data_IF_738617678747
#
_entry.id   IF_738617678747
#
_cell.length_a   1.000
_cell.length_b   1.000
_cell.length_c   1.000
_cell.angle_alpha   90.00
_cell.angle_beta   90.00
_cell.angle_gamma   90.00
#
_symmetry.space_group_name_H-M   'P 1'
#
loop_
_entity.id
_entity.type
_entity.pdbx_description
1 polymer ?
#
# COMPACT_ATOMS: atom_id res chain seq x y z
N UNK A 1 -3.82 1.21 20.46
CA UNK A 1 -3.79 -0.03 19.79
C UNK A 1 -2.08 -0.03 19.09
N UNK A 2 -1.62 -1.42 18.65
CA UNK A 2 -0.90 -1.63 18.10
C UNK A 2 -0.97 -2.22 17.23
N UNK A 3 -0.49 -2.28 16.09
CA UNK A 3 -0.67 -3.18 14.65
C UNK A 3 0.60 -3.01 13.78
N UNK A 4 0.59 -4.09 13.13
CA UNK A 4 1.56 -4.58 12.05
C UNK A 4 0.59 -4.85 10.90
N UNK A 5 1.22 -4.18 9.83
CA UNK A 5 1.22 -4.28 8.39
C UNK A 5 1.74 -4.02 7.23
N UNK A 6 1.09 -5.14 6.09
CA UNK A 6 2.34 -5.22 5.05
C UNK A 6 2.10 -4.26 3.79
N UNK A 7 2.66 -4.58 2.86
CA UNK A 7 2.38 -4.19 0.95
C UNK A 7 3.46 -4.47 0.40
N UNK A 8 3.09 -4.98 -0.82
CA UNK A 8 3.46 -5.76 -2.06
C UNK A 8 3.13 -5.59 -3.18
N UNK A 9 3.81 -5.19 -4.10
CA UNK A 9 3.92 -5.62 -5.48
C UNK A 9 4.16 -6.90 -5.48
N UNK A 10 2.67 -7.67 -6.02
CA UNK A 10 3.56 -8.39 -6.15
C UNK A 10 3.83 -9.06 -7.73
N UNK A 11 4.16 -8.39 -8.82
CA UNK A 11 4.46 -8.28 -10.17
C UNK A 11 3.71 -9.62 -10.97
N UNK A 12 2.53 -9.34 -10.78
CA UNK A 12 1.42 -10.25 -11.35
C UNK A 12 1.87 -11.72 -11.83
N UNK A 13 2.22 -12.68 -12.72
CA UNK A 13 2.66 -14.29 -12.76
C UNK A 13 4.09 -14.28 -13.34
N UNK A 14 4.79 -13.23 -13.07
CA UNK A 14 6.12 -12.96 -13.87
C UNK A 14 7.16 -14.09 -12.43
N UNK A 15 7.69 -14.93 -13.37
CA UNK A 15 8.26 -15.99 -12.45
C UNK A 15 7.86 -16.27 -10.93
N UNK A 16 6.11 -16.60 -10.94
CA UNK A 16 5.38 -16.79 -9.65
C UNK A 16 5.87 -17.86 -9.11
N UNK A 17 6.43 -19.46 -9.82
CA UNK A 17 6.65 -20.04 -8.74
C UNK A 17 8.04 -20.31 -8.31
N UNK A 18 8.73 -19.65 -8.22
CA UNK A 18 10.45 -19.67 -7.43
C UNK A 18 9.62 -18.52 -6.68
N UNK A 19 9.38 -17.37 -6.81
CA UNK A 19 8.83 -16.04 -5.75
C UNK A 19 7.53 -16.84 -5.19
N UNK A 20 6.56 -17.34 -4.88
CA UNK A 20 5.44 -17.31 -4.23
C UNK A 20 5.86 -18.23 -3.10
N UNK A 21 6.98 -19.29 -2.75
CA UNK A 21 7.39 -19.65 -1.26
C UNK A 21 8.08 -18.89 -0.63
N UNK A 22 8.98 -17.65 -1.36
CA UNK A 22 9.85 -16.90 -0.43
C UNK A 22 8.90 -15.38 -0.20
N UNK A 23 7.53 -14.89 -0.63
CA UNK A 23 6.91 -14.58 -0.59
C UNK A 23 6.10 -14.72 1.06
N UNK A 24 5.57 -16.47 1.06
CA UNK A 24 4.82 -16.99 1.99
C UNK A 24 6.15 -16.87 3.62
N UNK A 25 7.15 -16.93 2.83
CA UNK A 25 8.02 -17.20 3.92
C UNK A 25 8.31 -15.99 4.98
N UNK A 26 8.23 -14.84 4.10
CA UNK A 26 8.37 -13.53 4.63
C UNK A 26 7.58 -12.90 5.64
N UNK A 27 6.08 -13.41 4.65
CA UNK A 27 5.06 -13.10 5.68
C UNK A 27 4.69 -14.18 6.76
N UNK A 28 4.84 -15.08 7.06
CA UNK A 28 5.07 -15.84 8.34
C UNK A 28 6.16 -14.87 8.51
N UNK A 29 7.46 -14.97 8.75
CA UNK A 29 8.80 -14.48 9.75
C UNK A 29 7.95 -12.74 10.21
N UNK A 30 7.60 -12.14 9.45
CA UNK A 30 7.38 -10.93 9.90
C UNK A 30 5.80 -10.91 10.47
N UNK A 31 4.88 -11.98 10.26
CA UNK A 31 3.45 -12.05 10.94
C UNK A 31 2.42 -11.00 11.14
N UNK A 32 2.45 -10.04 9.43
CA UNK A 32 1.64 -8.57 9.93
C UNK A 32 0.49 -9.22 10.24
N UNK A 33 -0.88 -8.28 10.29
CA UNK A 33 -2.16 -8.25 10.84
C UNK A 33 -2.74 -8.21 9.48
N UNK A 34 -2.41 -7.32 8.50
CA UNK A 34 -2.97 -6.99 7.09
C UNK A 34 -1.25 -6.95 6.18
N UNK A 35 -2.08 -7.37 4.62
CA UNK A 35 -1.12 -7.09 3.75
C UNK A 35 -1.87 -7.11 2.94
N UNK A 36 -1.20 -5.78 2.40
CA UNK A 36 -1.86 -5.06 1.01
C UNK A 36 -1.19 -5.39 -0.44
N UNK A 37 -2.00 -5.99 -1.63
CA UNK A 37 -1.42 -6.70 -2.86
C UNK A 37 -1.67 -5.79 -3.43
N UNK A 38 -0.70 -5.27 -4.76
CA UNK A 38 -0.96 -4.26 -5.78
C UNK A 38 -0.51 -5.55 -7.02
N UNK A 39 -1.30 -5.58 -8.02
CA UNK A 39 -0.69 -6.19 -9.60
C UNK A 39 -1.62 -7.67 -9.15
N UNK A 40 -2.57 -7.94 -8.49
CA UNK A 40 -3.08 -9.11 -7.95
C UNK A 40 -3.73 -9.19 -9.30
N UNK A 41 -3.08 -10.36 -10.17
CA UNK A 41 -3.41 -10.93 -11.76
C UNK A 41 -4.68 -12.13 -11.31
N UNK A 42 -5.96 -12.35 -12.47
CA UNK A 42 -6.84 -13.10 -12.40
C UNK A 42 -6.50 -13.54 -14.17
N UNK A 43 -5.95 -14.33 -14.16
CA UNK A 43 -5.07 -14.98 -15.50
C UNK A 43 -5.84 -16.79 -15.71
N UNK A 44 -6.90 -17.42 -15.95
CA UNK A 44 -7.47 -18.53 -16.09
C UNK A 44 -6.57 -19.36 -16.65
N UNK A 45 -5.49 -18.76 -17.62
CA UNK A 45 -4.71 -19.61 -18.59
C UNK A 45 -3.70 -19.88 -17.82
N UNK A 46 -3.08 -19.48 -16.73
CA UNK A 46 -1.74 -19.92 -15.58
C UNK A 46 -2.61 -20.60 -14.63
N UNK A 47 -3.18 -20.21 -14.08
CA UNK A 47 -3.51 -20.42 -13.03
C UNK A 47 -5.16 -20.20 -12.57
N UNK A 48 -6.42 -21.14 -11.90
CA UNK A 48 -7.96 -20.41 -11.25
C UNK A 48 -8.41 -19.76 -10.15
N UNK A 49 -7.24 -19.31 -9.82
CA UNK A 49 -7.01 -18.17 -8.66
C UNK A 49 -5.89 -17.52 -8.88
N UNK A 50 -6.11 -16.00 -8.19
CA UNK A 50 -5.10 -14.79 -8.43
C UNK A 50 -4.17 -15.38 -7.29
N UNK A 51 -3.29 -14.41 -6.93
CA UNK A 51 -2.23 -14.49 -6.21
C UNK A 51 -2.39 -14.19 -4.74
N UNK A 52 -3.50 -13.93 -4.05
CA UNK A 52 -3.90 -13.44 -2.82
C UNK A 52 -4.13 -14.89 -2.16
N UNK A 53 -5.56 -15.16 -3.41
CA UNK A 53 -5.86 -16.54 -2.74
C UNK A 53 -5.17 -17.79 -2.58
N UNK A 54 -3.89 -17.57 -3.57
CA UNK A 54 -2.74 -18.91 -3.66
C UNK A 54 -2.26 -18.84 -2.52
N UNK A 55 -1.73 -17.52 -2.28
CA UNK A 55 -0.87 -17.60 -0.94
C UNK A 55 -1.51 -17.43 0.17
N UNK A 56 -2.35 -17.21 0.75
CA UNK A 56 -3.25 -17.35 1.21
C UNK A 56 -4.00 -18.87 1.52
N UNK A 57 -4.17 -19.51 0.56
CA UNK A 57 -4.48 -20.97 1.36
C UNK A 57 -3.07 -21.81 1.90
N UNK A 58 -2.22 -21.23 1.91
CA UNK A 58 -0.87 -21.87 3.00
C UNK A 58 -0.57 -20.62 4.08
N UNK A 59 -0.95 -19.23 3.95
CA UNK A 59 -0.65 -18.58 5.06
C UNK A 59 -1.89 -18.36 6.13
N UNK A 60 -3.05 -19.03 5.56
CA UNK A 60 -4.08 -19.33 6.73
C UNK A 60 -4.15 -18.26 7.17
N UNK A 61 -4.56 -16.80 6.88
CA UNK A 61 -5.35 -15.63 7.07
C UNK A 61 -7.10 -16.24 7.20
N UNK A 62 -7.65 -15.29 8.09
CA UNK A 62 -8.75 -15.83 8.12
C UNK A 62 -9.79 -14.83 7.25
N UNK A 63 -9.32 -13.43 6.28
CA UNK A 63 -9.79 -12.53 5.65
C UNK A 63 -9.26 -12.66 4.97
N UNK A 64 -9.57 -12.28 3.53
CA UNK A 64 -9.15 -11.89 2.37
C UNK A 64 -10.25 -11.11 1.37
N UNK A 65 -9.52 -10.20 0.82
CA UNK A 65 -10.59 -9.52 0.12
C UNK A 65 -9.72 -9.30 -1.58
N UNK A 66 -10.19 -8.97 -2.26
CA UNK A 66 -9.50 -8.78 -3.86
C UNK A 66 -10.68 -7.62 -4.74
N UNK A 67 -10.18 -7.04 -5.94
CA UNK A 67 -10.59 -5.77 -6.59
C UNK A 67 -9.99 -5.31 -7.84
N UNK A 68 -10.77 -5.81 -8.68
CA UNK A 68 -10.12 -5.38 -10.28
C UNK A 68 -10.10 -4.40 -10.90
N UNK A 69 -9.07 -4.14 -10.95
CA UNK A 69 -8.87 -2.51 -11.44
C UNK A 69 -9.06 -2.26 -13.10
N UNK A 70 -8.58 -3.40 -13.67
CA UNK A 70 -8.59 -3.06 -15.43
C UNK A 70 -8.14 -4.46 -15.87
N UNK A 71 -8.75 -3.88 -17.43
CA UNK A 71 -8.17 -5.49 -18.24
C UNK A 71 -7.13 -4.86 -18.83
N UNK A 72 -6.43 -5.98 -18.64
CA UNK A 72 -4.55 -5.78 -19.34
C UNK A 72 -4.45 -6.52 -20.63
N UNK A 73 -3.86 -5.87 -21.59
CA UNK A 73 -3.67 -6.53 -22.80
C UNK A 73 -2.29 -7.14 -22.53
N UNK A 74 -1.87 -8.51 -23.09
CA UNK A 74 -0.49 -8.60 -22.70
C UNK A 74 0.03 -9.33 -24.46
N UNK A 75 1.40 -9.22 -24.76
CA UNK A 75 1.33 -9.58 -26.19
C UNK A 75 1.84 -11.62 -26.48
N UNK A 76 1.68 -12.07 -24.91
CA UNK A 76 1.78 -13.47 -24.66
C UNK A 76 0.32 -14.40 -24.53
N UNK A 77 -0.20 -13.46 -23.90
CA UNK A 77 -1.61 -13.73 -23.03
C UNK A 77 -3.07 -13.00 -23.99
N UNK A 78 -4.04 -14.03 -23.80
CA UNK A 78 -5.14 -13.32 -24.11
C UNK A 78 -5.63 -12.21 -23.19
N UNK A 79 -6.16 -10.83 -22.89
CA UNK A 79 -6.24 -10.07 -21.91
C UNK A 79 -6.78 -10.79 -20.77
N UNK A 80 -6.40 -10.44 -19.46
CA UNK A 80 -6.32 -10.82 -18.21
C UNK A 80 -7.07 -9.45 -17.01
N UNK A 81 -7.09 -9.80 -16.36
CA UNK A 81 -7.87 -8.73 -15.20
C UNK A 81 -6.75 -8.88 -14.08
N UNK A 82 -6.35 -7.40 -14.14
CA UNK A 82 -5.37 -6.80 -12.93
C UNK A 82 -6.25 -5.92 -11.88
N UNK A 83 -5.18 -6.13 -10.41
CA UNK A 83 -6.28 -5.23 -9.11
C UNK A 83 -5.45 -5.30 -7.55
N UNK A 84 -6.20 -5.00 -6.78
CA UNK A 84 -5.78 -5.23 -5.83
C UNK A 84 -6.20 -6.30 -5.49
N UNK A 85 -5.54 -6.37 -3.75
CA UNK A 85 -5.60 -7.31 -2.76
C UNK A 85 -5.34 -7.76 -1.35
N UNK A 86 -6.18 -7.69 -0.38
CA UNK A 86 -5.60 -7.86 0.82
C UNK A 86 -5.88 -9.48 1.54
N UNK A 87 -5.21 -9.77 2.38
CA UNK A 87 -5.14 -10.91 3.79
C UNK A 87 -5.25 -9.99 5.63
N UNK A 88 -6.13 -10.59 6.11
CA UNK A 88 -6.29 -9.94 7.16
C UNK A 88 -6.24 -11.23 8.40
N UNK A 89 -5.80 -11.20 9.13
CA UNK A 89 -5.99 -11.85 10.59
C UNK A 89 -7.33 -11.19 11.12
N UNK A 90 -8.04 -10.36 10.63
CA UNK A 90 -9.44 -9.59 11.86
C UNK A 90 -10.52 -9.48 10.46
N UNK A 91 -11.52 -9.43 10.96
CA UNK A 91 -13.05 -9.31 10.02
C UNK A 91 -12.22 -8.01 9.19
N UNK A 92 -12.75 -7.85 7.94
CA UNK A 92 -13.10 -7.16 6.58
C UNK A 92 -15.09 -6.92 7.36
N UNK A 93 -14.61 -5.33 7.76
CA UNK A 93 -16.43 -4.93 8.03
C UNK A 93 -16.92 -4.90 6.81
N UNK A 94 -16.08 -3.84 6.06
CA UNK A 94 -16.80 -3.23 4.71
C UNK A 94 -15.16 -3.31 3.98
N UNK A 95 -15.60 -3.33 2.29
CA UNK A 95 -15.05 -3.61 1.51
C UNK A 95 -15.76 -2.43 0.24
N UNK A 96 -14.34 -1.38 -0.09
CA UNK A 96 -15.50 -0.69 -1.33
C UNK A 96 -14.62 -0.33 -2.28
N UNK A 97 -14.77 0.32 -3.44
CA UNK A 97 -13.94 0.49 -4.31
C UNK A 97 -14.11 2.19 -4.95
N UNK A 98 -13.01 2.94 -5.13
CA UNK A 98 -13.20 4.19 -6.01
C UNK A 98 -12.60 4.13 -7.72
N UNK A 99 -12.87 4.15 -8.67
CA UNK A 99 -11.93 4.48 -9.86
C UNK A 99 -11.78 6.10 -9.73
N UNK A 100 -9.95 6.10 -9.71
CA UNK A 100 -9.66 7.29 -9.86
C UNK A 100 -9.52 7.79 -11.53
N UNK A 101 -9.63 8.96 -11.58
CA UNK A 101 -9.60 9.93 -13.02
C UNK A 101 -8.40 9.58 -13.92
N UNK A 102 -8.86 8.61 -14.83
CA UNK A 102 -7.52 8.40 -16.21
C UNK A 102 -6.87 9.70 -16.91
N UNK A 103 -6.02 9.58 -17.28
CA UNK A 103 -5.43 10.76 -17.58
C UNK A 103 -5.43 10.50 -19.25
N UNK A 104 -5.10 11.86 -20.07
CA UNK A 104 -5.82 11.41 -21.73
C UNK A 104 -4.41 10.48 -21.96
N UNK A 105 -3.89 10.42 -21.38
CA UNK A 105 -2.06 9.77 -21.87
C UNK A 105 -1.79 8.76 -20.97
N UNK A 106 -2.68 8.70 -19.86
CA UNK A 106 -2.68 7.60 -18.81
C UNK A 106 -3.64 5.90 -19.39
N UNK A 107 -2.36 5.49 -19.90
CA UNK A 107 -2.56 3.59 -20.47
C UNK A 107 -3.71 2.97 -19.09
N UNK A 108 -3.72 3.07 -17.96
CA UNK A 108 -3.77 2.90 -16.73
C UNK A 108 -5.17 2.81 -16.08
N UNK A 109 -6.20 2.36 -15.99
CA UNK A 109 -7.65 2.60 -15.49
C UNK A 109 -7.15 1.79 -13.34
N UNK A 110 -7.05 3.09 -12.94
CA UNK A 110 -6.48 2.90 -11.49
C UNK A 110 -7.63 2.85 -10.20
N UNK A 111 -7.95 1.87 -9.39
CA UNK A 111 -8.85 2.01 -8.40
C UNK A 111 -7.74 2.45 -7.23
N UNK A 112 -8.78 2.80 -5.94
CA UNK A 112 -8.55 2.59 -4.65
C UNK A 112 -9.29 1.42 -4.02
N UNK A 113 -8.72 0.63 -3.25
CA UNK A 113 -9.58 -0.32 -2.44
C UNK A 113 -9.53 0.12 -1.12
N UNK A 114 -10.65 0.38 -1.04
CA UNK A 114 -11.00 0.99 0.81
C UNK A 114 -11.54 -0.33 1.49
N UNK A 115 -11.08 -0.64 2.97
CA UNK A 115 -11.52 -1.41 3.67
C UNK A 115 -11.26 -1.13 4.92
N UNK A 116 -12.56 -1.45 5.90
CA UNK A 116 -12.47 -1.40 7.48
C UNK A 116 -12.38 -2.43 8.18
N UNK A 117 -11.14 -2.70 8.82
CA UNK A 117 -11.33 -4.22 9.63
C UNK A 117 -11.42 -3.63 11.06
N UNK A 118 -12.26 -4.85 11.84
CA UNK A 118 -12.29 -4.61 13.03
C UNK A 118 -10.89 -5.52 13.83
N UNK A 119 -10.05 -5.05 14.56
CA UNK A 119 -8.52 -5.00 15.31
C UNK A 119 -9.28 -4.64 16.36
N UNK A 120 -9.18 -5.66 17.34
CA UNK A 120 -9.94 -5.54 18.96
C UNK A 120 -10.86 -5.00 19.05
N UNK A 121 -12.03 -4.37 19.77
CA UNK A 121 -12.98 -3.45 19.80
C UNK A 121 -13.00 -1.86 18.87
N UNK A 122 -11.66 -2.26 17.35
CA UNK A 122 -11.18 -0.74 17.15
C UNK A 122 -11.50 -1.04 16.02
N UNK A 123 -12.39 -0.18 14.80
CA UNK A 123 -12.21 0.03 13.02
C UNK A 123 -10.78 0.66 12.84
N UNK A 124 -9.87 0.07 12.31
CA UNK A 124 -8.98 0.55 12.05
C UNK A 124 -9.56 0.30 10.06
N UNK A 125 -9.24 1.59 9.52
CA UNK A 125 -9.78 1.86 7.79
C UNK A 125 -8.03 1.94 6.84
N UNK A 126 -8.07 1.03 6.30
CA UNK A 126 -7.15 1.05 5.35
C UNK A 126 -7.78 1.70 3.93
N UNK A 127 -6.74 2.19 3.19
CA UNK A 127 -6.70 2.27 1.65
C UNK A 127 -5.55 1.90 1.11
N UNK A 128 -6.16 0.72 0.00
CA UNK A 128 -4.93 0.41 -0.75
C UNK A 128 -4.35 0.80 -2.48
N UNK A 129 -3.15 1.26 -2.09
CA UNK A 129 -3.34 2.05 -3.67
C UNK A 129 -2.30 1.11 -4.66
N UNK A 130 -2.17 1.41 -5.70
CA UNK A 130 -1.55 1.54 -7.16
C UNK A 130 -1.92 2.66 -7.98
N UNK A 131 -0.89 3.35 -7.69
CA UNK A 131 -1.11 4.75 -8.79
C UNK A 131 -0.61 4.44 -10.08
N UNK A 132 -0.79 5.64 -11.43
CA UNK A 132 -0.40 5.49 -12.19
C UNK A 132 1.17 5.56 -12.71
N UNK A 133 2.17 5.30 -13.19
CA UNK A 133 3.19 5.67 -13.61
C UNK A 133 3.18 7.04 -14.92
N UNK A 134 4.16 7.88 -14.80
CA UNK A 134 4.19 9.10 -15.56
C UNK A 134 5.61 9.17 -15.99
N UNK A 135 6.15 9.02 -16.87
CA UNK A 135 7.29 8.83 -17.60
C UNK A 135 8.32 9.85 -17.10
N UNK A 136 8.16 11.15 -17.53
CA UNK A 136 8.92 11.99 -16.79
C UNK A 136 9.37 13.02 -15.61
N UNK A 137 7.36 12.87 -15.07
CA UNK A 137 7.45 13.48 -14.08
C UNK A 137 6.33 13.15 -12.70
N UNK A 138 6.33 12.62 -11.82
CA UNK A 138 5.39 12.29 -11.13
C UNK A 138 3.50 12.56 -11.35
N UNK A 139 3.68 13.55 -12.45
CA UNK A 139 2.06 14.24 -12.12
C UNK A 139 0.88 13.14 -12.01
N UNK A 140 0.98 11.82 -12.87
CA UNK A 140 -0.13 11.56 -12.66
C UNK A 140 -0.36 10.51 -11.34
N UNK A 141 0.62 10.29 -10.78
CA UNK A 141 0.81 9.73 -9.33
C UNK A 141 0.17 10.92 -8.18
N UNK A 142 0.67 11.86 -8.46
CA UNK A 142 0.72 13.38 -7.90
C UNK A 142 -1.14 13.28 -8.09
N UNK A 143 -1.45 13.50 -9.02
CA UNK A 143 -3.18 13.69 -9.34
C UNK A 143 -4.10 12.53 -8.67
N UNK A 144 -3.44 11.30 -8.71
CA UNK A 144 -4.15 10.43 -7.66
C UNK A 144 -4.10 10.08 -6.37
N UNK A 145 -3.20 10.61 -6.32
CA UNK A 145 -2.69 10.47 -4.37
C UNK A 145 -3.66 12.25 -4.21
N UNK A 146 -4.00 13.24 -4.77
CA UNK A 146 -4.67 14.42 -4.66
C UNK A 146 -5.93 13.55 -4.69
N UNK A 147 -6.50 13.13 -5.75
CA UNK A 147 -7.94 13.05 -6.02
C UNK A 147 -8.61 11.63 -4.73
N UNK A 148 -7.56 11.03 -3.89
CA UNK A 148 -7.85 10.24 -3.18
C UNK A 148 -8.58 10.88 -1.88
N UNK A 149 -7.58 11.87 -1.05
CA UNK A 149 -7.04 12.70 -0.53
C UNK A 149 -8.57 13.56 -0.58
N UNK A 150 -9.21 14.32 -1.30
CA UNK A 150 -9.72 15.34 -1.34
C UNK A 150 -11.44 14.17 -1.37
N UNK A 151 -11.10 13.08 -1.90
CA UNK A 151 -12.13 12.30 -1.82
C UNK A 151 -12.84 11.61 0.15
N UNK A 152 -11.67 11.47 0.44
CA UNK A 152 -11.68 11.31 1.83
C UNK A 152 -12.08 12.18 2.99
N UNK A 153 -11.73 13.05 2.49
CA UNK A 153 -12.35 14.53 3.25
C UNK A 153 -12.95 14.83 3.06
N UNK A 154 -13.99 14.78 1.76
CA UNK A 154 -15.48 14.70 1.13
C UNK A 154 -16.22 13.84 2.37
N UNK A 155 -15.51 12.36 2.73
CA UNK A 155 -16.54 12.26 3.07
C UNK A 155 -16.40 12.05 4.87
N UNK A 156 -15.14 12.42 5.22
CA UNK A 156 -15.14 13.16 6.43
C UNK A 156 -14.18 12.12 7.29
N UNK A 157 -13.43 11.28 6.69
CA UNK A 157 -12.59 10.14 7.22
C UNK A 157 -11.09 10.39 6.70
N UNK A 158 -10.55 9.36 7.62
CA UNK A 158 -8.81 9.40 7.73
C UNK A 158 -8.47 8.09 7.73
N UNK A 159 -7.59 7.32 6.77
CA UNK A 159 -7.15 5.79 6.49
C UNK A 159 -5.83 5.89 6.60
N UNK A 160 -5.37 5.04 7.02
CA UNK A 160 -4.13 4.53 6.75
C UNK A 160 -3.95 4.04 5.33
N UNK A 161 -3.22 4.82 4.74
CA UNK A 161 -2.86 4.77 2.48
C UNK A 161 -1.67 3.94 2.74
N UNK A 162 -1.75 3.10 2.05
CA UNK A 162 -0.37 1.85 1.85
C UNK A 162 -0.45 1.57 0.41
N UNK A 163 0.61 1.19 -0.13
CA UNK A 163 0.85 0.62 -1.37
C UNK A 163 1.77 1.15 -2.37
N UNK A 164 1.67 0.74 -3.87
CA UNK A 164 2.49 1.00 -5.04
C UNK A 164 2.03 2.93 -5.13
N UNK A 165 2.79 3.62 -4.44
CA UNK A 165 2.03 5.14 -5.27
C UNK A 165 2.76 5.55 -6.40
N UNK A 166 4.17 4.92 -7.36
CA UNK A 166 4.91 5.14 -8.12
C UNK A 166 5.57 6.58 -8.10
N UNK A 167 5.54 6.65 -7.09
CA UNK A 167 6.58 8.11 -6.15
C UNK A 167 7.96 8.31 -6.00
N UNK A 168 8.71 8.46 -6.67
CA UNK A 168 10.09 7.90 -6.45
C UNK A 168 10.43 8.83 -4.98
N UNK A 169 9.46 10.18 -5.01
CA UNK A 169 9.99 10.94 -3.53
C UNK A 169 8.24 11.66 -3.34
N UNK A 170 7.44 11.13 -2.10
CA UNK A 170 6.79 11.34 -1.57
C UNK A 170 6.55 12.99 -1.21
N UNK A 171 8.02 12.52 -0.44
CA UNK A 171 8.01 14.30 -0.08
C UNK A 171 8.12 15.57 -0.55
N UNK A 172 8.33 15.57 -1.99
CA UNK A 172 8.17 16.27 -2.69
C UNK A 172 7.00 16.89 -2.83
N UNK A 173 5.91 15.76 -2.77
CA UNK A 173 4.66 16.39 -2.86
C UNK A 173 3.97 16.30 -1.96
N UNK A 174 4.71 16.81 -0.33
CA UNK A 174 4.47 16.86 1.08
C UNK A 174 3.27 18.17 1.69
N UNK A 175 3.17 18.91 0.17
CA UNK A 175 1.77 19.95 0.82
C UNK A 175 0.41 19.29 0.18
N UNK A 176 0.09 17.94 -0.18
CA UNK A 176 -0.94 17.17 -0.24
C UNK A 176 -1.60 16.63 1.03
N UNK A 177 0.06 16.22 1.66
CA UNK A 177 -0.42 14.60 3.05
C UNK A 177 0.19 15.59 4.40
N UNK A 178 0.93 16.28 4.20
CA UNK A 178 1.38 16.56 5.59
C UNK A 178 0.87 17.14 6.78
N UNK A 179 -0.48 18.02 6.32
CA UNK A 179 -1.49 18.47 7.16
C UNK A 179 -2.17 17.34 8.48
N UNK A 180 -2.44 16.40 7.40
CA UNK A 180 -2.93 14.94 8.09
C UNK A 180 -2.65 13.82 8.27
N UNK A 181 -1.37 13.49 8.00
CA UNK A 181 -0.53 12.09 8.08
C UNK A 181 0.90 12.80 8.09
N UNK A 182 1.52 11.28 8.48
CA UNK A 182 3.25 11.09 8.45
C UNK A 182 3.45 10.18 7.57
N UNK A 183 4.53 10.23 7.12
CA UNK A 183 4.63 9.26 6.10
C UNK A 183 5.63 8.25 6.56
N UNK A 184 5.75 7.17 5.70
CA UNK A 184 7.27 6.17 6.33
C UNK A 184 8.32 6.76 5.47
N UNK A 185 8.27 7.52 4.59
CA UNK A 185 9.75 8.15 3.95
C UNK A 185 10.49 8.59 5.20
N UNK A 186 9.93 8.81 6.18
CA UNK A 186 10.73 9.68 7.35
C UNK A 186 12.17 8.24 7.99
N UNK A 187 12.05 6.85 7.72
CA UNK A 187 12.98 6.20 7.56
C UNK A 187 13.53 5.43 5.90
N UNK A 188 14.80 5.74 6.05
CA UNK A 188 15.82 5.57 4.83
C UNK A 188 15.43 3.92 4.30
N UNK A 189 14.79 3.43 3.07
CA UNK A 189 14.48 2.16 2.45
C UNK A 189 15.03 2.25 0.75
N UNK A 190 14.99 1.00 0.14
CA UNK A 190 14.67 1.03 -1.33
C UNK A 190 13.56 0.12 -1.88
N UNK A 191 12.77 0.24 -2.40
CA UNK A 191 11.01 -0.91 -2.56
C UNK A 191 11.52 -1.04 -3.72
N UNK A 192 12.03 -0.51 -4.66
CA UNK A 192 12.13 -0.76 -5.55
C UNK A 192 13.64 -1.25 -6.28
N UNK A 193 14.50 -1.83 -5.97
CA UNK A 193 15.62 -2.20 -6.28
C UNK A 193 16.65 -1.74 -7.08
N UNK A 194 16.24 -2.40 -8.65
CA UNK A 194 16.69 -2.07 -10.29
C UNK A 194 16.73 -0.84 -10.62
N UNK A 195 16.35 0.28 -9.80
CA UNK A 195 16.24 1.79 -10.31
C UNK A 195 16.81 2.06 -9.03
N UNK A 196 17.19 1.56 -7.75
CA UNK A 196 17.64 2.26 -6.52
C UNK A 196 16.00 3.37 -6.09
N UNK A 197 15.02 3.11 -6.30
CA UNK A 197 13.61 4.29 -5.88
C UNK A 197 13.01 3.11 -4.96
N UNK A 198 12.59 4.60 -3.64
CA UNK A 198 11.48 4.15 -2.88
C UNK A 198 10.51 4.31 -3.96
N UNK A 199 9.22 3.73 -4.12
CA UNK A 199 7.80 3.76 -4.82
C UNK A 199 6.88 3.29 -3.73
N UNK A 200 6.91 2.42 -2.99
CA UNK A 200 5.90 2.03 -2.17
C UNK A 200 6.22 2.66 -0.57
N UNK A 201 5.24 3.09 0.06
CA UNK A 201 4.52 4.02 1.35
C UNK A 201 3.53 3.55 1.78
N UNK A 202 3.43 3.91 2.98
CA UNK A 202 2.61 4.16 3.80
C UNK A 202 2.73 5.74 4.52
N UNK A 203 1.69 6.05 3.86
CA UNK A 203 0.56 7.65 5.17
C UNK A 203 -0.15 7.17 6.00
N UNK A 204 0.44 7.41 7.60
CA UNK A 204 -0.30 6.94 8.69
C UNK A 204 -1.05 8.64 8.63
N UNK A 205 -2.57 8.38 9.28
CA UNK A 205 -2.99 9.45 9.97
C UNK A 205 -2.27 10.11 11.38
N UNK A 206 -1.71 11.43 11.17
CA UNK A 206 -1.29 11.66 12.70
C UNK A 206 -1.58 11.32 14.07
N UNK A 207 -2.85 10.59 14.58
CA UNK A 207 -3.07 9.87 15.72
C UNK A 207 -2.23 8.59 15.56
N UNK A 208 -1.41 8.41 14.46
CA UNK A 208 -0.81 6.96 14.69
C UNK A 208 0.65 7.28 15.00
N UNK A 209 1.70 6.45 15.05
CA UNK A 209 3.40 6.92 15.48
C UNK A 209 3.49 5.29 14.57
N UNK A 210 4.87 5.85 13.80
CA UNK A 210 5.25 4.55 13.75
C UNK A 210 6.56 4.22 14.78
N UNK A 211 6.39 2.75 14.91
CA UNK A 211 7.41 1.91 16.02
C UNK A 211 8.59 1.62 15.30
N UNK A 212 8.23 0.77 14.12
CA UNK A 212 8.92 0.02 12.63
C UNK A 212 8.49 -0.12 11.68
N UNK A 213 9.53 0.29 10.71
CA UNK A 213 9.61 0.25 9.43
C UNK A 213 10.59 -0.78 8.94
N UNK A 214 10.31 -1.74 8.01
CA UNK A 214 11.22 -2.50 7.58
C UNK A 214 11.26 -3.10 6.08
N UNK A 215 11.78 -3.56 5.54
CA UNK A 215 11.99 -3.76 4.12
C UNK A 215 12.24 -5.57 4.00
N UNK A 216 11.41 -6.35 2.92
CA UNK A 216 11.84 -7.41 3.28
C UNK A 216 13.23 -7.94 1.99
N UNK A 217 13.95 -8.75 1.84
CA UNK A 217 15.23 -8.83 1.00
C UNK A 217 14.59 -8.71 -0.54
N UNK A 218 15.55 -8.71 -1.35
CA UNK A 218 15.54 -9.14 -2.90
C UNK A 218 14.72 -10.45 -3.06
N UNK A 219 13.71 -10.60 -3.96
CA UNK A 219 13.65 -11.95 -4.63
C UNK A 219 11.84 -12.65 -4.46
N UNK A 220 11.60 -11.71 -3.89
CA UNK A 220 9.44 -11.52 -3.64
C UNK A 220 9.03 -10.86 -4.95
N UNK A 221 9.49 -9.97 -5.56
CA UNK A 221 8.90 -9.28 -6.30
C UNK A 221 9.91 -8.47 -6.95
N UNK A 222 10.13 -8.00 -8.50
CA UNK A 222 10.69 -6.47 -8.35
C UNK A 222 10.45 -5.45 -7.67
N UNK A 223 9.68 -5.58 -6.55
CA UNK A 223 9.21 -4.55 -5.58
C UNK A 223 9.57 -5.73 -3.88
N UNK A 224 10.43 -4.84 -2.77
CA UNK A 224 10.40 -5.50 -1.67
C UNK A 224 9.41 -5.02 -1.21
N UNK A 225 8.90 -5.72 -0.26
CA UNK A 225 7.76 -5.85 0.77
C UNK A 225 8.10 -4.41 1.82
N UNK A 226 7.33 -3.89 2.14
CA UNK A 226 7.15 -2.74 3.38
C UNK A 226 6.46 -3.45 4.07
N UNK A 227 7.34 -3.48 5.29
CA UNK A 227 6.20 -4.03 6.64
C UNK A 227 6.71 -3.00 7.29
N UNK A 228 5.15 -2.19 8.29
CA UNK A 228 5.32 -1.20 9.05
C UNK A 228 4.47 -1.89 10.54
N UNK A 229 5.25 -1.37 11.54
CA UNK A 229 4.34 -1.38 13.07
C UNK A 229 3.91 -0.10 13.46
N UNK A 230 2.90 0.24 13.77
CA UNK A 230 2.14 1.48 13.83
C UNK A 230 1.55 1.25 15.34
N UNK A 231 0.92 2.46 16.16
CA UNK A 231 0.33 2.18 17.41
C UNK A 231 -0.50 3.78 16.97
N UNK A 232 -1.72 3.66 17.81
CA UNK A 232 -2.91 4.58 17.64
C UNK A 232 -2.59 5.03 19.29
N UNK A 233 -3.05 6.55 19.24
CA UNK A 233 -3.05 7.03 20.39
C UNK A 233 -1.51 7.47 20.95
N UNK A 234 -0.92 7.98 20.39
CA UNK A 234 0.35 8.59 20.90
C UNK A 234 -0.22 9.88 20.53
N UNK A 235 -0.38 10.39 21.66
CA UNK A 235 0.20 12.21 21.93
C UNK A 235 1.79 12.89 21.16
N UNK A 236 1.62 13.01 20.28
CA UNK A 236 2.78 13.68 20.03
C UNK A 236 3.36 14.98 20.75
N UNK A 237 4.08 14.54 21.43
CA UNK A 237 4.37 15.03 22.67
C UNK A 237 5.47 16.83 21.47
N UNK A 238 4.51 17.72 22.39
CA UNK A 238 4.81 19.43 21.18
C UNK A 238 5.98 19.36 21.67
N UNK A 239 6.79 19.30 20.96
CA UNK A 239 8.44 20.34 21.49
C UNK A 239 8.06 21.57 22.03
N UNK A 240 8.34 21.50 23.40
CA UNK A 240 8.57 22.95 24.32
C UNK A 240 9.55 23.78 23.41
N UNK A 241 8.94 24.98 23.15
CA UNK A 241 9.58 26.07 22.49
C UNK A 241 10.23 26.19 23.48
N UNK A 242 12.35 26.20 22.62
CA UNK A 242 13.19 26.50 23.53
C UNK A 242 13.16 27.82 23.67
N UNK A 243 13.12 28.45 25.01
CA UNK A 243 13.41 29.47 25.35
C UNK A 243 14.87 29.95 25.28
N UNK A 244 14.97 31.00 24.10
CA UNK A 244 15.47 31.73 23.55
C UNK A 244 16.19 33.04 25.06
N UNK A 245 17.49 32.54 25.28
CA UNK A 245 18.05 32.96 26.22
C UNK A 245 18.82 34.50 25.41
N UNK A 246 18.03 35.86 25.86
CA UNK A 246 18.69 36.89 25.38
C UNK A 246 19.75 37.15 26.28
N UNK A 247 21.07 37.21 25.72
CA UNK A 247 21.77 37.61 26.71
C UNK A 247 22.21 39.30 27.37
N UNK A 248 22.14 39.44 28.30
CA UNK A 248 22.24 40.68 28.75
C UNK A 248 23.58 41.71 28.65
#
# INVERSE_FOLDING_TARGET
MKITFGSLNVQAFTDWENRKTNIIEYVRQTDPDVVLFQEVTFLPQIASENQVTILNKTLNYAYENTAVTRLQASPHFENYREGLGLISKWPILRSDTFILKQKALDEHQRIVQLIDILVDDTVVKFANVHFSISDNDESFPREHLEELLQVLKSRGETRIIGGDFNMNSIDLHSDLWQEDYISSSASPYVSYPSMNKRVDYFLLPKEYAFLDIGTSPDGLSDHRALTVTAENGVKLKTKTPIKTFQAV
#
